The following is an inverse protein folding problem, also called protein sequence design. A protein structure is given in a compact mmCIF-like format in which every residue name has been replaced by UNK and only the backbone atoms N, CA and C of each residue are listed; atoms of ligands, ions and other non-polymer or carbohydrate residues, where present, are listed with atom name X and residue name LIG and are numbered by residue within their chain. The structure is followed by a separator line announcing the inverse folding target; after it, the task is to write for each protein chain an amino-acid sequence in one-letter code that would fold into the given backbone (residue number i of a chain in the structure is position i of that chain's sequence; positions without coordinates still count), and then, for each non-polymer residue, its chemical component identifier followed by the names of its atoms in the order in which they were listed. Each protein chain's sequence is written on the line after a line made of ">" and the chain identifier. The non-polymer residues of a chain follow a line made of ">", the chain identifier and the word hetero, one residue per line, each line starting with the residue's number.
data_IF_965548613547
#
_entry.id   IF_965548613547
#
_cell.length_a   1.000
_cell.length_b   1.000
_cell.length_c   1.000
_cell.angle_alpha   90.00
_cell.angle_beta   90.00
_cell.angle_gamma   90.00
#
_symmetry.space_group_name_H-M   'P 1'
#
loop_
_entity.id
_entity.type
_entity.pdbx_description
1 polymer ?
#
# COMPACT_ATOMS: atom_id res chain seq x y z
N UNK A 1 11.14 7.68 3.76
CA UNK A 1 10.07 6.79 3.23
C UNK A 1 9.57 6.45 2.38
N UNK A 2 9.33 7.89 0.85
CA UNK A 2 8.71 7.70 0.00
C UNK A 2 9.70 7.51 -0.84
N UNK A 3 10.81 6.63 -0.74
CA UNK A 3 12.07 6.17 -2.19
C UNK A 3 11.73 4.34 -1.73
N UNK A 4 11.87 3.96 -0.64
CA UNK A 4 11.43 2.33 -0.02
C UNK A 4 9.95 2.00 -0.76
N UNK A 5 9.22 2.36 -1.31
CA UNK A 5 7.98 1.96 -1.96
C UNK A 5 8.28 2.34 -3.20
N UNK A 6 8.89 2.73 -4.05
CA UNK A 6 9.05 2.42 -5.30
C UNK A 6 9.36 1.15 -6.15
N UNK A 7 10.56 0.45 -5.38
CA UNK A 7 11.09 -0.57 -6.40
C UNK A 7 10.08 -1.58 -6.49
N UNK A 8 9.74 -1.52 -5.03
CA UNK A 8 8.09 -2.67 -4.83
C UNK A 8 7.15 -2.61 -6.07
N UNK A 9 6.89 -1.21 -6.06
CA UNK A 9 5.87 -0.85 -6.71
C UNK A 9 6.17 -0.73 -8.58
N UNK A 10 7.10 -0.83 -8.75
CA UNK A 10 7.85 -0.86 -10.44
C UNK A 10 7.59 -2.12 -10.95
N UNK A 11 7.63 -3.07 -9.74
CA UNK A 11 7.59 -4.78 -10.14
C UNK A 11 5.76 -5.11 -9.89
N UNK A 12 5.36 -4.66 -9.00
CA UNK A 12 3.72 -4.12 -8.61
C UNK A 12 2.77 -3.51 -9.82
N UNK A 13 3.43 -2.65 -10.45
CA UNK A 13 2.35 -1.68 -11.25
C UNK A 13 2.87 -2.08 -12.43
N UNK A 14 3.98 -2.98 -12.80
CA UNK A 14 4.13 -3.63 -14.12
C UNK A 14 2.46 -4.85 -14.28
N UNK A 15 2.16 -5.39 -13.54
CA UNK A 15 0.90 -5.95 -13.06
C UNK A 15 -0.59 -4.94 -13.27
N UNK A 16 -0.49 -3.65 -12.79
CA UNK A 16 -1.69 -2.53 -12.29
C UNK A 16 -2.00 -2.42 -13.80
N UNK A 17 -1.33 -1.89 -14.84
CA UNK A 17 -1.12 -1.50 -15.60
C UNK A 17 -2.04 -2.06 -17.00
N UNK A 18 -2.09 -3.35 -16.77
CA UNK A 18 -2.89 -4.48 -17.70
C UNK A 18 -4.48 -4.55 -17.23
N UNK A 19 -4.51 -4.17 -15.93
CA UNK A 19 -6.11 -4.26 -15.36
C UNK A 19 -6.82 -3.01 -16.26
N UNK A 20 -6.33 -2.05 -17.09
CA UNK A 20 -7.09 -1.28 -17.46
C UNK A 20 -7.81 -1.29 -19.09
N UNK A 21 -7.38 -2.77 -19.79
CA UNK A 21 -8.43 -2.81 -20.81
C UNK A 21 -9.43 -3.98 -20.18
N UNK A 22 -10.86 -3.38 -20.16
CA UNK A 22 -11.89 -4.14 -20.34
C UNK A 22 -12.04 -5.09 -21.52
N UNK A 23 -12.76 -6.65 -21.24
CA UNK A 23 -13.36 -7.46 -21.69
C UNK A 23 -12.82 -7.20 -23.15
N UNK A 24 -12.03 -7.70 -24.19
CA UNK A 24 -11.99 -7.67 -25.54
C UNK A 24 -12.98 -8.27 -25.96
N UNK A 25 -14.19 -7.95 -26.07
CA UNK A 25 -14.84 -9.07 -27.59
C UNK A 25 -14.03 -9.68 -28.24
N UNK A 26 -14.15 -11.04 -28.44
CA UNK A 26 -13.75 -11.56 -29.41
C UNK A 26 -14.06 -11.39 -30.73
N UNK A 27 -14.36 -11.17 -31.67
CA UNK A 27 -15.09 -11.61 -32.82
C UNK A 27 -13.88 -11.15 -33.55
N UNK A 28 -12.94 -11.80 -34.16
CA UNK A 28 -12.33 -12.14 -35.37
C UNK A 28 -11.60 -13.36 -35.73
N UNK A 29 -12.11 -13.72 -36.84
CA UNK A 29 -11.51 -15.07 -37.22
C UNK A 29 -9.79 -14.93 -37.24
N UNK A 30 -9.61 -16.40 -36.62
CA UNK A 30 -8.25 -16.53 -36.79
C UNK A 30 -7.56 -17.32 -38.04
N UNK A 31 -6.53 -16.37 -38.39
CA UNK A 31 -5.52 -17.44 -39.49
C UNK A 31 -4.29 -17.62 -38.21
N UNK A 32 -3.87 -19.19 -38.54
CA UNK A 32 -2.98 -19.76 -37.82
C UNK A 32 -1.74 -18.93 -37.23
N UNK A 33 -1.51 -18.45 -36.37
CA UNK A 33 -0.03 -18.41 -35.83
C UNK A 33 0.52 -18.67 -34.60
N UNK A 34 1.18 -19.84 -34.99
CA UNK A 34 2.04 -20.64 -33.68
C UNK A 34 2.00 -20.36 -32.31
N UNK A 35 0.82 -21.13 -32.02
CA UNK A 35 0.40 -21.08 -30.51
C UNK A 35 1.41 -21.38 -28.97
N UNK A 36 2.44 -20.60 -29.32
CA UNK A 36 3.54 -20.59 -28.33
C UNK A 36 3.29 -18.94 -27.42
N UNK A 37 2.22 -18.13 -27.85
CA UNK A 37 2.66 -16.91 -26.46
C UNK A 37 1.62 -17.01 -24.89
N UNK A 38 1.21 -18.12 -24.69
CA UNK A 38 0.64 -18.39 -23.90
C UNK A 38 0.82 -19.50 -23.07
N UNK A 39 2.19 -20.21 -23.33
CA UNK A 39 2.63 -21.13 -22.51
C UNK A 39 3.44 -20.64 -21.51
N UNK A 40 3.29 -21.36 -19.70
CA UNK A 40 4.12 -21.10 -18.95
C UNK A 40 6.10 -21.48 -18.91
N UNK A 41 6.98 -20.21 -18.72
CA UNK A 41 7.65 -20.81 -19.02
C UNK A 41 8.33 -21.57 -18.23
N UNK A 42 9.40 -22.93 -18.57
CA UNK A 42 9.78 -24.02 -17.25
C UNK A 42 11.08 -23.11 -16.62
N UNK A 43 10.46 -23.73 -15.83
CA UNK A 43 11.89 -23.67 -14.67
C UNK A 43 13.10 -23.53 -15.58
N UNK A 44 13.55 -24.57 -16.46
CA UNK A 44 15.02 -24.75 -17.08
C UNK A 44 14.81 -23.43 -18.10
N UNK A 45 13.91 -23.36 -18.66
CA UNK A 45 13.80 -22.37 -19.78
C UNK A 45 14.38 -20.64 -18.83
N UNK A 46 13.93 -20.62 -17.54
CA UNK A 46 13.80 -19.50 -17.05
C UNK A 46 15.28 -19.43 -16.29
N UNK A 47 15.94 -20.26 -15.81
CA UNK A 47 16.92 -20.65 -15.40
C UNK A 47 18.24 -20.19 -16.70
N UNK A 48 18.25 -20.57 -17.21
CA UNK A 48 19.04 -20.46 -18.94
C UNK A 48 18.83 -18.96 -18.75
N UNK A 49 17.92 -18.39 -18.81
CA UNK A 49 17.65 -16.71 -18.89
C UNK A 49 18.53 -16.44 -18.19
N UNK A 50 18.35 -16.18 -16.77
CA UNK A 50 19.16 -15.78 -15.98
C UNK A 50 20.80 -15.69 -16.32
N UNK A 51 21.17 -17.07 -16.35
CA UNK A 51 22.16 -17.46 -16.58
C UNK A 51 23.06 -16.60 -17.82
N UNK A 52 22.53 -16.18 -19.35
CA UNK A 52 22.62 -15.21 -20.14
C UNK A 52 22.27 -13.89 -19.55
N UNK A 53 21.44 -13.74 -19.41
CA UNK A 53 20.94 -12.14 -18.57
C UNK A 53 22.41 -11.86 -17.52
N UNK A 54 23.09 -12.59 -16.87
CA UNK A 54 24.09 -12.38 -15.85
C UNK A 54 25.27 -12.31 -16.76
N UNK A 55 25.48 -13.14 -17.73
CA UNK A 55 26.88 -12.96 -18.67
C UNK A 55 26.69 -11.71 -19.58
N UNK A 56 25.41 -11.17 -19.77
CA UNK A 56 25.12 -9.86 -20.49
C UNK A 56 25.47 -8.42 -19.29
N UNK A 57 24.96 -8.43 -18.23
CA UNK A 57 25.08 -7.89 -16.78
C UNK A 57 26.28 -7.52 -16.43
N UNK A 58 27.02 -8.49 -16.41
CA UNK A 58 28.75 -8.83 -15.69
C UNK A 58 30.07 -8.00 -16.71
N UNK A 59 28.99 -7.42 -18.05
CA UNK A 59 29.59 -6.16 -18.66
C UNK A 59 29.22 -4.80 -18.33
N UNK A 60 28.48 -4.60 -17.57
CA UNK A 60 28.23 -3.10 -17.38
C UNK A 60 28.22 -2.91 -16.07
N UNK A 61 28.08 -4.09 -15.14
CA UNK A 61 28.74 -3.48 -13.81
C UNK A 61 29.72 -4.61 -13.10
N UNK A 62 30.41 -4.37 -12.16
CA UNK A 62 31.38 -5.19 -11.31
C UNK A 62 30.96 -5.30 -10.06
N UNK A 63 30.59 -6.31 -9.33
CA UNK A 63 29.84 -6.54 -8.13
C UNK A 63 31.54 -6.81 -7.14
N UNK A 64 31.10 -5.85 -5.66
CA UNK A 64 32.22 -6.13 -4.69
C UNK A 64 32.08 -7.55 -4.36
N UNK A 65 33.07 -7.74 -3.37
CA UNK A 65 32.86 -9.06 -2.05
C UNK A 65 31.25 -8.90 -1.40
N UNK A 66 30.40 -9.35 -1.86
CA UNK A 66 28.82 -9.77 -1.11
C UNK A 66 28.37 -10.85 -0.10
N UNK A 67 29.57 -11.52 0.48
CA UNK A 67 29.40 -12.31 1.87
C UNK A 67 29.89 -11.79 2.77
N UNK A 68 29.75 -12.00 3.96
CA UNK A 68 30.13 -11.41 5.06
C UNK A 68 30.27 -10.31 5.63
N UNK A 69 29.14 -9.50 4.71
CA UNK A 69 28.76 -7.90 5.11
C UNK A 69 28.48 -8.05 6.53
N UNK A 70 28.89 -7.19 7.11
CA UNK A 70 28.84 -6.70 8.43
C UNK A 70 27.43 -5.84 8.37
N UNK A 71 26.20 -5.77 8.89
CA UNK A 71 24.88 -5.31 9.64
C UNK A 71 25.15 -5.38 11.15
N UNK A 72 23.85 -4.13 11.22
CA UNK A 72 23.53 -3.89 12.51
C UNK A 72 21.79 -3.57 12.18
N UNK A 73 21.28 -4.06 12.67
CA UNK A 73 19.49 -4.14 12.43
C UNK A 73 18.87 -4.22 13.69
N UNK A 74 17.64 -3.34 13.44
CA UNK A 74 16.65 -3.71 14.54
C UNK A 74 16.18 -5.19 14.89
N UNK A 75 15.77 -5.51 15.74
CA UNK A 75 15.31 -7.11 16.39
C UNK A 75 13.59 -6.83 16.96
N UNK A 76 13.67 -5.59 16.97
CA UNK A 76 12.45 -5.28 17.79
C UNK A 76 11.17 -6.30 17.19
N UNK A 77 10.99 -6.06 15.90
CA UNK A 77 9.94 -7.01 15.00
C UNK A 77 9.83 -8.50 15.39
N UNK A 78 11.63 -9.11 15.86
CA UNK A 78 11.26 -10.54 16.03
C UNK A 78 10.59 -11.08 17.28
N UNK A 79 9.92 -10.09 18.36
CA UNK A 79 9.79 -10.41 19.63
C UNK A 79 7.76 -9.97 19.23
N UNK A 80 6.87 -10.94 19.66
CA UNK A 80 5.60 -10.92 19.99
C UNK A 80 5.23 -10.75 21.36
N UNK A 81 4.97 -9.74 22.34
CA UNK A 81 4.17 -10.04 23.35
C UNK A 81 3.18 -10.43 23.00
N UNK A 82 2.06 -11.02 24.61
CA UNK A 82 0.66 -11.01 24.66
C UNK A 82 -0.03 -9.69 24.12
N UNK A 83 0.45 -8.90 24.87
CA UNK A 83 -0.43 -7.25 24.24
C UNK A 83 -0.37 -7.25 23.11
N UNK A 84 0.71 -7.50 22.22
CA UNK A 84 0.64 -7.28 21.21
C UNK A 84 -0.63 -8.48 20.34
N UNK A 85 -0.84 -9.94 20.57
CA UNK A 85 -1.66 -10.37 20.29
C UNK A 85 -3.35 -9.86 20.49
N UNK A 86 -3.35 -9.43 21.70
CA UNK A 86 -4.59 -8.91 22.14
C UNK A 86 -4.69 -7.59 21.57
N UNK A 87 -3.85 -6.34 21.48
CA UNK A 87 -3.87 -5.60 20.11
C UNK A 87 -4.38 -5.72 18.59
N UNK A 88 -3.87 -6.83 18.08
CA UNK A 88 -4.04 -7.09 17.13
C UNK A 88 -5.80 -7.87 16.92
N UNK A 89 -6.26 -8.64 18.02
CA UNK A 89 -7.59 -9.47 18.18
C UNK A 89 -8.28 -8.05 18.66
N UNK A 90 -8.35 -7.08 19.20
CA UNK A 90 -8.93 -6.01 19.35
C UNK A 90 -9.01 -5.10 18.27
N UNK A 91 -7.96 -5.12 17.25
CA UNK A 91 -8.53 -4.42 16.00
C UNK A 91 -9.01 -4.75 15.26
N UNK A 92 -9.27 -6.42 14.99
CA UNK A 92 -10.05 -7.68 14.54
C UNK A 92 -11.59 -7.22 14.62
N UNK A 93 -11.84 -7.38 15.78
CA UNK A 93 -12.97 -7.29 16.98
C UNK A 93 -13.93 -5.51 16.53
N UNK A 94 -12.78 -4.60 16.16
CA UNK A 94 -13.13 -3.16 15.84
C UNK A 94 -13.59 -3.12 15.00
N UNK A 95 -13.10 -3.99 13.84
CA UNK A 95 -13.51 -4.19 12.30
C UNK A 95 -15.00 -5.07 11.88
N UNK A 96 -15.42 -5.38 13.15
CA UNK A 96 -16.92 -6.17 13.30
C UNK A 96 -17.40 -5.15 13.85
N UNK A 97 -17.04 -4.36 14.50
CA UNK A 97 -18.43 -3.46 14.99
C UNK A 97 -19.55 -3.28 14.65
N UNK A 98 -20.39 -3.21 14.77
CA UNK A 98 -21.86 -2.79 14.70
C UNK A 98 -21.76 -1.31 14.44
N UNK A 99 -22.82 -0.43 13.81
CA UNK A 99 -22.91 0.71 14.35
C UNK A 99 -24.62 1.06 14.20
N UNK A 100 -25.02 1.92 15.16
CA UNK A 100 -26.28 2.32 15.41
C UNK A 100 -26.46 3.55 15.80
N UNK A 101 -27.81 4.34 15.02
CA UNK A 101 -28.02 5.43 15.44
C UNK A 101 -29.35 5.36 16.65
N UNK A 102 -28.64 6.23 17.50
CA UNK A 102 -29.97 6.51 18.81
C UNK A 102 -30.62 7.73 18.71
N UNK A 103 -31.93 8.22 18.83
CA UNK A 103 -32.31 9.10 18.45
C UNK A 103 -32.44 10.32 20.08
N UNK A 104 -32.04 9.37 20.80
CA UNK A 104 -32.50 9.39 22.21
C UNK A 104 -30.62 9.19 22.99
N UNK A 105 -31.12 10.20 23.95
CA UNK A 105 -29.46 9.83 25.20
C UNK A 105 -28.67 11.51 24.86
N UNK A 106 -27.56 11.21 25.60
CA UNK A 106 -26.69 12.67 26.11
C UNK A 106 -25.50 12.20 25.24
N UNK A 107 -24.94 13.23 24.67
CA UNK A 107 -23.37 12.95 23.89
C UNK A 107 -22.52 13.24 24.79
N UNK A 108 -21.17 12.30 24.27
CA UNK A 108 -20.25 12.57 25.17
C UNK A 108 -19.06 12.47 24.55
N UNK A 109 -18.09 12.42 24.92
CA UNK A 109 -16.65 12.70 24.36
C UNK A 109 -15.87 11.48 23.28
N UNK A 110 -15.51 11.26 22.20
CA UNK A 110 -15.91 10.23 21.38
C UNK A 110 -16.71 9.26 20.53
N UNK A 111 -17.98 10.53 20.96
CA UNK A 111 -19.12 10.18 20.20
C UNK A 111 -19.43 10.47 18.61
N UNK A 112 -19.66 9.57 17.50
CA UNK A 112 -20.00 10.48 16.31
C UNK A 112 -21.75 10.44 16.49
N UNK A 113 -21.84 12.31 16.27
CA UNK A 113 -22.69 12.51 16.32
C UNK A 113 -23.73 13.17 14.60
N UNK A 114 -25.13 13.29 14.29
CA UNK A 114 -24.96 13.78 13.62
C UNK A 114 -25.96 14.99 13.90
N UNK A 115 -25.45 16.42 13.54
CA UNK A 115 -26.09 17.58 13.96
C UNK A 115 -26.14 18.30 13.20
N UNK A 116 -27.30 19.71 13.75
CA UNK A 116 -27.02 21.04 12.36
C UNK A 116 -26.37 21.90 13.27
N UNK A 117 -26.08 22.80 12.57
CA UNK A 117 -24.79 23.77 13.56
C UNK A 117 -25.34 25.42 12.93
N UNK A 118 -25.46 26.21 13.37
CA UNK A 118 -25.43 27.79 12.61
C UNK A 118 -24.39 29.03 13.75
N UNK A 119 -23.69 29.55 13.01
CA UNK A 119 -22.72 30.35 13.59
C UNK A 119 -23.13 31.78 13.50
N UNK A 120 -22.87 32.42 14.36
CA UNK A 120 -23.77 33.76 14.52
C UNK A 120 -22.66 34.83 15.14
N UNK A 121 -21.83 35.54 14.09
CA UNK A 121 -21.04 37.05 15.65
C UNK A 121 -22.12 38.09 15.14
N UNK A 122 -22.55 38.79 15.97
CA UNK A 122 -23.35 39.72 16.31
C UNK A 122 -24.46 39.53 16.12
N UNK A 123 -25.22 38.31 16.16
CA UNK A 123 -26.54 37.78 15.42
C UNK A 123 -26.77 37.44 14.62
N UNK A 124 -25.58 38.19 13.76
CA UNK A 124 -25.29 37.60 11.71
C UNK A 124 -24.39 36.48 11.61
N UNK A 125 -25.05 35.30 10.62
CA UNK A 125 -24.89 34.00 10.52
C UNK A 125 -23.29 34.86 9.60
N UNK A 126 -22.38 33.62 9.58
CA UNK A 126 -21.22 33.65 8.53
C UNK A 126 -21.19 33.26 7.84
N UNK A 127 -20.28 33.00 6.54
CA UNK A 127 -19.88 32.18 5.71
C UNK A 127 -19.20 31.27 6.36
N UNK A 128 -19.80 29.70 5.76
CA UNK A 128 -19.20 28.78 6.80
C UNK A 128 -19.51 28.17 7.65
N UNK A 129 -20.25 29.18 8.38
CA UNK A 129 -20.80 28.57 10.08
C UNK A 129 -22.18 28.30 10.01
N UNK A 130 -22.69 27.44 8.81
CA UNK A 130 -23.77 26.56 8.71
C UNK A 130 -23.82 25.58 7.79
N UNK A 131 -24.68 24.46 8.45
CA UNK A 131 -24.52 23.09 7.97
C UNK A 131 -25.49 22.57 8.76
N UNK A 132 -25.93 21.36 7.69
CA UNK A 132 -27.17 20.44 8.01
C UNK A 132 -26.44 19.50 7.83
N UNK A 133 -27.57 18.09 9.02
CA UNK A 133 -26.86 16.28 8.73
C UNK A 133 -25.67 16.49 8.96
N UNK A 134 -24.81 17.46 9.56
CA UNK A 134 -23.54 17.02 9.50
C UNK A 134 -22.86 15.27 10.52
N UNK A 135 -22.15 15.10 9.85
CA UNK A 135 -21.57 13.60 10.85
C UNK A 135 -20.49 13.92 12.16
N UNK A 136 -20.18 14.15 12.69
CA UNK A 136 -18.80 14.86 13.76
C UNK A 136 -19.04 13.73 14.94
N UNK A 137 -17.55 13.51 14.84
CA UNK A 137 -16.67 12.29 16.14
C UNK A 137 -16.38 13.78 17.24
N UNK A 138 -17.10 13.67 18.26
CA UNK A 138 -16.64 14.95 19.19
C UNK A 138 -15.25 14.29 20.07
N UNK A 139 -14.72 15.49 20.12
CA UNK A 139 -13.22 15.03 20.27
C UNK A 139 -12.52 15.02 18.87
N UNK A 140 -12.48 15.31 17.54
CA UNK A 140 -11.83 14.75 16.72
C UNK A 140 -10.89 15.95 16.36
N UNK A 141 -10.85 17.39 16.45
CA UNK A 141 -10.25 17.82 16.63
C UNK A 141 -10.62 18.96 15.63
N UNK A 142 -11.83 18.79 14.57
CA UNK A 142 -12.17 19.28 13.04
C UNK A 142 -12.94 20.76 13.64
N UNK A 143 -13.44 21.03 14.14
CA UNK A 143 -14.02 21.87 14.84
C UNK A 143 -13.19 22.48 15.97
N UNK A 144 -13.66 24.11 16.02
CA UNK A 144 -12.90 25.25 17.25
C UNK A 144 -12.86 24.51 18.18
N UNK A 145 -12.00 24.33 19.30
CA UNK A 145 -12.03 23.83 20.86
C UNK A 145 -13.38 24.08 21.74
N UNK A 146 -13.72 25.00 21.90
CA UNK A 146 -14.99 25.84 22.21
C UNK A 146 -16.21 24.92 21.64
N UNK A 147 -16.12 24.94 20.01
CA UNK A 147 -17.52 24.10 19.94
C UNK A 147 -17.55 22.89 19.94
N UNK A 148 -16.21 22.47 19.94
CA UNK A 148 -16.15 20.71 20.24
C UNK A 148 -16.26 20.13 21.71
N UNK A 149 -16.14 21.13 22.86
CA UNK A 149 -15.95 21.02 24.25
C UNK A 149 -17.30 20.94 24.43
N UNK A 150 -18.40 22.44 23.75
CA UNK A 150 -19.39 22.38 24.13
C UNK A 150 -20.48 21.07 23.44
N UNK A 151 -19.92 19.89 22.59
CA UNK A 151 -21.08 19.24 21.77
C UNK A 151 -21.12 18.07 23.23
N UNK A 152 -20.22 18.25 24.27
CA UNK A 152 -20.08 17.09 25.25
C UNK A 152 -22.17 17.67 26.52
N UNK A 153 -21.99 16.39 26.66
CA UNK A 153 -23.85 16.62 27.77
C UNK A 153 -24.64 16.89 26.85
N UNK A 154 -24.75 16.79 25.47
CA UNK A 154 -26.49 17.73 24.99
C UNK A 154 -27.35 16.46 25.25
N UNK A 155 -28.87 16.81 25.01
CA UNK A 155 -29.79 15.67 24.84
C UNK A 155 -29.83 15.83 23.21
N UNK A 156 -29.95 14.52 23.00
CA UNK A 156 -30.54 14.39 21.32
C UNK A 156 -31.67 15.31 21.17
N UNK A 157 -32.50 15.93 19.98
CA UNK A 157 -33.40 16.68 20.01
C UNK A 157 -33.64 17.37 20.34
N UNK A 158 -32.73 18.53 20.96
CA UNK A 158 -32.69 19.62 21.82
C UNK A 158 -31.99 20.34 20.92
N UNK A 159 -32.31 21.82 21.11
CA UNK A 159 -31.34 23.00 20.42
C UNK A 159 -30.41 23.31 21.82
N UNK A 160 -29.49 23.75 21.38
CA UNK A 160 -28.33 24.33 22.08
C UNK A 160 -27.58 25.40 22.12
N UNK A 161 -27.52 26.85 22.24
CA UNK A 161 -26.80 27.71 22.29
C UNK A 161 -25.16 27.75 22.94
N UNK A 162 -23.92 27.38 21.89
CA UNK A 162 -22.88 27.28 22.47
C UNK A 162 -22.09 28.58 22.38
N UNK A 163 -21.39 29.31 22.89
CA UNK A 163 -20.88 30.30 23.18
C UNK A 163 -19.10 29.68 22.93
N UNK A 164 -18.66 30.28 21.73
CA UNK A 164 -17.39 29.84 21.14
C UNK A 164 -16.93 31.33 20.84
N UNK A 165 -15.10 31.29 20.88
CA UNK A 165 -14.05 31.86 20.59
C UNK A 165 -13.30 31.44 19.69
N UNK A 166 -12.89 32.21 18.79
CA UNK A 166 -12.11 31.23 17.23
C UNK A 166 -10.61 31.52 17.90
N UNK A 167 -9.89 30.67 17.59
CA UNK A 167 -8.42 30.66 17.87
C UNK A 167 -7.89 32.20 16.90
N UNK A 168 -6.79 32.88 17.77
CA UNK A 168 -6.42 34.37 17.26
C UNK A 168 -5.43 33.74 15.85
N UNK A 169 -5.07 32.92 15.73
CA UNK A 169 -4.46 32.03 14.51
C UNK A 169 -5.42 31.52 13.53
N UNK A 170 -6.98 31.37 13.38
CA UNK A 170 -7.41 31.25 12.80
C UNK A 170 -7.27 31.95 11.56
N UNK A 171 -7.29 30.85 10.17
CA UNK A 171 -7.44 31.36 8.64
C UNK A 171 -8.32 32.24 8.18
N UNK A 172 -9.23 32.65 8.65
CA UNK A 172 -10.54 33.53 8.18
C UNK A 172 -9.71 35.17 9.15
N UNK A 173 -9.51 36.02 8.55
CA UNK A 173 -9.12 36.89 9.56
C UNK A 173 -9.95 37.69 10.19
N UNK A 174 -11.39 37.53 9.75
CA UNK A 174 -12.98 38.11 9.65
C UNK A 174 -13.57 37.66 10.74
N UNK A 175 -12.51 36.26 11.64
CA UNK A 175 -13.64 35.56 12.65
C UNK A 175 -11.80 35.25 13.27
N UNK A 176 -11.10 35.71 13.11
CA UNK A 176 -9.32 35.26 14.12
C UNK A 176 -9.62 35.59 15.53
N UNK A 177 -9.80 35.73 17.07
CA UNK A 177 -10.38 36.29 17.74
C UNK A 177 -11.44 36.38 18.56
N UNK A 178 -12.60 36.29 17.21
CA UNK A 178 -13.87 36.70 17.44
C UNK A 178 -14.40 35.67 18.14
N UNK A 179 -15.71 36.14 19.25
CA UNK A 179 -16.55 35.70 19.81
C UNK A 179 -18.03 35.63 19.22
N UNK A 180 -18.24 34.01 19.20
CA UNK A 180 -19.49 33.48 18.39
C UNK A 180 -20.52 32.88 18.98
N UNK A 181 -21.77 32.77 18.61
CA UNK A 181 -22.55 31.44 19.04
C UNK A 181 -22.80 30.48 18.09
N UNK A 182 -22.78 29.64 18.45
CA UNK A 182 -23.24 28.35 17.77
C UNK A 182 -24.47 27.89 18.28
N UNK A 183 -25.47 27.87 17.42
CA UNK A 183 -27.05 27.44 17.91
C UNK A 183 -26.59 25.58 17.16
N UNK A 184 -26.81 24.88 17.89
CA UNK A 184 -26.76 23.76 17.17
C UNK A 184 -28.05 22.68 17.88
N UNK A 185 -28.09 21.61 17.08
CA UNK A 185 -28.90 20.74 17.47
C UNK A 185 -28.72 19.15 16.78
N UNK A 186 -28.38 18.02 17.69
CA UNK A 186 -28.26 17.00 17.84
C UNK A 186 -29.18 16.35 17.33
N UNK A 187 -29.17 15.11 15.97
CA UNK A 187 -30.42 14.59 15.50
C UNK A 187 -30.05 13.15 16.01
N UNK A 188 -28.87 12.27 16.31
CA UNK A 188 -28.69 11.04 16.59
C UNK A 188 -27.29 11.08 17.05
N UNK A 189 -27.19 9.73 18.11
CA UNK A 189 -25.51 9.58 18.27
C UNK A 189 -24.85 8.04 17.88
N UNK A 190 -24.56 7.92 16.99
CA UNK A 190 -24.21 6.49 16.41
C UNK A 190 -23.27 5.96 17.64
N UNK A 191 -24.13 5.27 17.63
CA UNK A 191 -23.61 4.17 18.94
C UNK A 191 -22.70 2.89 17.79
N UNK A 192 -21.06 2.98 18.47
CA UNK A 192 -20.70 1.51 18.04
C UNK A 192 -20.60 0.70 19.14
N UNK A 193 -20.97 -0.79 18.51
CA UNK A 193 -20.94 -1.76 19.40
C UNK A 193 -19.80 -2.71 19.13
N UNK A 194 -18.68 -3.11 19.65
CA UNK A 194 -17.68 -3.94 19.11
C UNK A 194 -18.46 -5.40 19.86
N UNK A 195 -17.96 -6.31 19.00
CA UNK A 195 -18.14 -7.71 19.46
C UNK A 195 -17.70 -8.46 20.65
N UNK A 196 -18.03 -9.15 21.91
CA UNK A 196 -17.61 -9.61 22.30
C UNK A 196 -16.62 -11.11 21.92
N UNK A 197 -15.32 -11.23 22.41
CA UNK A 197 -14.68 -11.97 22.21
C UNK A 197 -14.74 -13.64 22.94
N UNK A 198 -15.95 -14.15 21.98
CA UNK A 198 -16.21 -16.09 22.44
C UNK A 198 -15.60 -16.67 21.44
N UNK A 199 -15.91 -17.97 21.81
CA UNK A 199 -15.75 -19.33 20.49
C UNK A 199 -16.49 -18.91 19.64
N UNK A 200 -18.26 -18.64 20.02
CA UNK A 200 -19.71 -18.70 19.39
C UNK A 200 -18.87 -17.89 17.80
N UNK A 201 -18.70 -16.84 18.29
CA UNK A 201 -18.05 -15.60 17.65
C UNK A 201 -16.96 -15.99 16.58
N UNK A 202 -16.04 -16.20 17.17
CA UNK A 202 -14.67 -16.81 16.57
C UNK A 202 -15.01 -17.86 15.30
N UNK A 203 -16.02 -19.18 15.74
CA UNK A 203 -16.63 -20.06 14.99
C UNK A 203 -17.40 -19.63 13.48
N UNK A 204 -18.26 -18.68 14.19
CA UNK A 204 -19.03 -17.73 13.16
C UNK A 204 -18.39 -16.74 12.24
N UNK A 205 -17.40 -15.77 12.41
CA UNK A 205 -16.76 -15.24 11.69
C UNK A 205 -15.19 -16.17 11.60
N UNK A 206 -14.83 -17.78 11.51
CA UNK A 206 -13.66 -17.99 11.13
C UNK A 206 -13.07 -18.14 9.77
N UNK A 207 -14.39 -18.14 8.29
CA UNK A 207 -14.13 -18.18 7.32
C UNK A 207 -14.13 -17.10 6.61
N UNK A 208 -14.58 -16.01 7.10
CA UNK A 208 -14.72 -14.25 6.87
C UNK A 208 -13.15 -13.87 7.49
N UNK A 209 -12.69 -14.25 8.04
CA UNK A 209 -10.91 -13.89 9.07
C UNK A 209 -10.02 -14.97 8.07
N UNK A 210 -10.42 -15.74 7.06
CA UNK A 210 -9.65 -17.01 6.97
C UNK A 210 -8.79 -17.13 7.47
N UNK A 211 -9.06 -17.86 8.99
CA UNK A 211 -9.12 -18.61 9.73
C UNK A 211 -9.46 -20.17 10.23
N UNK A 212 -8.28 -20.87 10.62
CA UNK A 212 -8.67 -22.61 10.33
C UNK A 212 -9.53 -22.64 11.71
N UNK A 213 -9.03 -22.17 12.69
CA UNK A 213 -9.90 -21.85 14.11
C UNK A 213 -11.00 -21.64 14.53
N UNK A 214 -11.61 -22.47 15.08
CA UNK A 214 -12.52 -21.79 15.67
C UNK A 214 -13.16 -21.92 17.32
N UNK A 215 -11.91 -21.04 18.18
CA UNK A 215 -12.04 -21.10 19.13
C UNK A 215 -11.28 -19.96 19.34
N UNK A 216 -11.23 -19.19 20.76
CA UNK A 216 -10.26 -17.98 21.41
C UNK A 216 -9.04 -18.47 21.05
N UNK A 217 -8.57 -19.48 21.93
CA UNK A 217 -7.12 -19.88 21.56
C UNK A 217 -6.72 -20.28 20.35
N UNK A 218 -7.62 -20.92 19.24
CA UNK A 218 -6.74 -20.79 17.96
C UNK A 218 -6.61 -19.59 17.22
N UNK A 219 -7.62 -18.58 17.60
CA UNK A 219 -7.36 -17.34 17.05
C UNK A 219 -6.00 -16.23 17.65
N UNK A 220 -5.88 -16.76 19.52
CA UNK A 220 -4.62 -16.10 19.50
C UNK A 220 -3.68 -16.45 18.50
N UNK A 221 -3.33 -18.25 18.83
CA UNK A 221 -2.22 -18.36 18.43
C UNK A 221 -2.00 -18.51 16.84
N UNK A 222 -3.20 -18.23 15.30
CA UNK A 222 -2.90 -17.87 14.54
C UNK A 222 -2.79 -16.08 14.56
N UNK A 223 -2.98 -15.56 15.08
CA UNK A 223 -2.51 -14.43 15.13
C UNK A 223 -1.39 -13.66 15.87
N UNK A 224 -1.00 -15.01 16.79
CA UNK A 224 0.73 -14.62 17.09
C UNK A 224 1.23 -15.06 16.13
N UNK A 225 1.02 -15.87 15.16
CA UNK A 225 1.97 -16.45 14.14
C UNK A 225 2.26 -15.46 12.93
N UNK A 226 0.84 -15.48 12.28
CA UNK A 226 0.94 -13.88 11.64
C UNK A 226 1.67 -13.19 11.87
N UNK A 227 1.50 -12.59 13.18
CA UNK A 227 2.59 -11.21 13.78
C UNK A 227 4.11 -11.77 13.64
N UNK A 228 4.35 -12.62 14.26
CA UNK A 228 5.90 -13.30 14.22
C UNK A 228 6.51 -13.42 12.67
N UNK A 229 5.35 -13.89 12.00
CA UNK A 229 5.61 -13.95 10.83
C UNK A 229 5.99 -13.06 9.62
N UNK A 230 4.94 -12.07 10.01
CA UNK A 230 5.21 -10.46 9.76
C UNK A 230 6.21 -9.76 10.31
N UNK A 231 6.79 -9.89 11.63
CA UNK A 231 8.02 -9.30 12.13
C UNK A 231 9.06 -10.09 11.84
N UNK A 232 9.07 -11.04 11.40
CA UNK A 232 10.49 -12.03 10.98
C UNK A 232 10.65 -11.19 8.86
N UNK A 233 9.71 -11.53 8.20
CA UNK A 233 9.56 -10.62 7.16
C UNK A 233 10.02 -9.22 7.24
N UNK A 234 9.81 -8.59 8.26
CA UNK A 234 10.09 -6.78 8.23
C UNK A 234 11.64 -6.96 8.72
N UNK A 235 11.91 -7.59 9.86
CA UNK A 235 13.50 -7.83 10.08
C UNK A 235 14.70 -8.39 8.72
N UNK A 236 13.73 -9.51 8.00
CA UNK A 236 14.78 -9.96 6.87
C UNK A 236 14.50 -8.91 5.45
N UNK A 237 13.88 -8.67 5.28
CA UNK A 237 13.98 -7.08 4.48
C UNK A 237 14.47 -6.14 5.07
N UNK A 238 14.63 -5.97 6.50
CA UNK A 238 15.37 -4.46 6.68
C UNK A 238 17.14 -5.25 6.81
N UNK A 239 17.00 -6.46 7.29
CA UNK A 239 18.51 -6.79 7.08
C UNK A 239 19.08 -6.70 5.42
N UNK A 240 18.29 -7.05 4.25
CA UNK A 240 18.85 -7.71 3.24
C UNK A 240 18.94 -5.48 2.62
N UNK A 241 17.58 -4.89 3.29
CA UNK A 241 17.99 -3.27 2.62
C UNK A 241 19.31 -3.03 3.22
N UNK A 242 19.85 -3.61 4.26
CA UNK A 242 21.47 -2.90 4.95
C UNK A 242 22.40 -3.64 4.91
N UNK A 243 22.31 -4.75 4.13
CA UNK A 243 23.58 -5.64 3.12
C UNK A 243 23.58 -4.98 1.97
N UNK A 244 22.34 -4.25 1.06
CA UNK A 244 22.45 -4.08 -0.17
C UNK A 244 23.20 -2.72 -0.34
N UNK A 245 22.27 -1.69 0.33
CA UNK A 245 23.19 -0.50 0.18
C UNK A 245 24.79 -0.86 0.55
N UNK A 246 25.39 -1.25 1.20
CA UNK A 246 26.63 -2.02 1.16
C UNK A 246 27.47 -2.45 0.21
N UNK A 247 26.58 -3.85 -0.15
CA UNK A 247 27.07 -3.56 -2.05
C UNK A 247 27.18 -2.62 -2.94
N UNK A 248 25.87 -1.87 -2.59
CA UNK A 248 25.46 -0.67 -3.96
C UNK A 248 26.78 0.27 -3.66
N UNK A 249 27.40 0.33 -2.67
CA UNK A 249 28.27 1.51 -2.44
C UNK A 249 29.62 1.30 -3.12
N UNK A 250 29.98 -0.17 -3.42
CA UNK A 250 30.56 -0.37 -3.62
C UNK A 250 30.80 -1.17 -5.66
N UNK A 251 29.93 -1.03 -5.98
CA UNK A 251 29.29 -1.10 -7.77
C UNK A 251 30.01 -0.90 -8.33
N UNK A 252 30.77 -1.00 -9.31
CA UNK A 252 31.31 -0.30 -10.33
C UNK A 252 30.38 -0.41 -11.08
N UNK A 253 29.74 0.86 -11.76
CA UNK A 253 28.95 0.60 -13.10
C UNK A 253 29.85 1.35 -14.16
N UNK A 254 29.42 0.72 -15.13
CA UNK A 254 30.13 0.51 -16.19
C UNK A 254 29.02 1.56 -17.63
N UNK A 255 27.83 1.05 -17.20
CA UNK A 255 26.55 1.70 -17.67
C UNK A 255 25.65 0.26 -17.58
N UNK A 256 24.63 0.74 -18.61
CA UNK A 256 23.20 0.04 -18.43
C UNK A 256 23.00 -0.53 -20.13
N UNK A 257 22.44 -1.54 -19.78
CA UNK A 257 21.57 -1.91 -21.60
C UNK A 257 20.42 -1.38 -21.53
N UNK A 258 21.08 -0.78 -22.68
CA UNK A 258 19.86 0.65 -23.40
C UNK A 258 18.71 -0.01 -24.03
N UNK A 259 18.06 -1.31 -24.06
CA UNK A 259 17.54 -2.05 -24.60
C UNK A 259 16.31 -2.10 -23.53
N UNK A 260 16.60 -2.40 -22.19
CA UNK A 260 16.04 -2.65 -21.17
C UNK A 260 15.57 -1.28 -20.28
N UNK A 261 16.87 -0.14 -20.28
CA UNK A 261 16.63 1.27 -19.88
C UNK A 261 15.59 1.77 -20.58
N UNK A 262 15.42 1.63 -21.63
CA UNK A 262 14.37 2.21 -22.51
C UNK A 262 12.87 1.70 -22.25
N UNK A 263 12.83 0.77 -22.36
CA UNK A 263 11.79 -0.81 -21.76
C UNK A 263 10.88 -0.18 -20.53
N UNK A 264 12.32 0.34 -19.73
CA UNK A 264 11.51 0.19 -18.19
C UNK A 264 11.28 1.79 -18.20
N UNK A 265 12.03 2.86 -18.63
CA UNK A 265 10.70 4.39 -18.78
C UNK A 265 9.71 4.39 -19.28
N UNK A 266 9.66 3.44 -20.51
CA UNK A 266 8.24 3.02 -21.06
C UNK A 266 6.74 3.08 -20.24
N UNK A 267 7.59 1.87 -20.04
CA UNK A 267 6.85 1.38 -18.44
C UNK A 267 6.58 2.58 -17.37
N UNK A 268 6.96 2.90 -16.66
CA UNK A 268 6.85 4.00 -15.71
C UNK A 268 5.95 4.86 -16.38
N UNK A 269 6.00 5.88 -17.36
CA UNK A 269 5.03 6.09 -18.34
C UNK A 269 3.88 5.66 -18.37
N UNK A 270 3.66 4.73 -18.77
CA UNK A 270 2.38 3.97 -19.08
C UNK A 270 1.34 3.71 -17.34
N UNK A 271 2.23 3.56 -16.45
CA UNK A 271 1.67 3.04 -15.35
C UNK A 271 1.75 4.76 -14.70
N UNK A 272 1.96 5.58 -14.47
CA UNK A 272 1.78 6.89 -14.63
C UNK A 272 0.51 7.52 -15.22
N UNK A 273 0.19 7.25 -16.17
CA UNK A 273 -0.26 7.48 -17.24
C UNK A 273 -2.09 6.96 -17.13
N UNK A 274 -1.58 5.29 -16.84
CA UNK A 274 -2.78 4.52 -16.10
C UNK A 274 -3.60 4.89 -14.68
N UNK A 275 -2.61 5.49 -13.87
CA UNK A 275 -2.65 6.19 -12.67
C UNK A 275 -3.90 7.01 -12.47
N UNK A 276 -2.97 8.22 -13.27
CA UNK A 276 -3.96 9.49 -14.03
C UNK A 276 -5.34 9.08 -14.38
N UNK A 277 -5.48 8.34 -15.29
CA UNK A 277 -6.26 7.95 -15.79
C UNK A 277 -8.11 7.33 -14.47
N UNK A 278 -7.21 6.31 -14.19
CA UNK A 278 -8.20 5.50 -13.07
C UNK A 278 -8.42 6.19 -12.14
N UNK A 279 -7.74 7.40 -11.29
CA UNK A 279 -8.03 8.69 -10.76
C UNK A 279 -8.78 9.93 -11.52
N UNK A 280 -8.64 9.75 -12.65
CA UNK A 280 -9.15 11.20 -12.88
C UNK A 280 -10.27 12.26 -12.50
N UNK A 281 -11.25 11.44 -11.88
CA UNK A 281 -12.27 12.17 -11.06
C UNK A 281 -12.30 13.16 -10.08
N UNK A 282 -11.05 12.50 -9.38
CA UNK A 282 -10.80 12.65 -8.03
C UNK A 282 -9.63 13.51 -8.52
N UNK A 283 -8.54 13.49 -9.31
CA UNK A 283 -7.66 14.35 -9.82
C UNK A 283 -8.06 15.59 -9.90
N UNK A 284 -9.51 15.67 -11.04
CA UNK A 284 -9.96 16.79 -11.66
C UNK A 284 -10.76 17.87 -10.88
N UNK A 285 -11.14 17.31 -9.35
CA UNK A 285 -11.88 17.54 -8.39
C UNK A 285 -10.81 18.88 -7.71
N UNK A 286 -9.66 18.68 -7.56
CA UNK A 286 -8.26 18.67 -7.24
C UNK A 286 -7.84 19.57 -7.84
N UNK A 287 -8.29 20.04 -8.89
CA UNK A 287 -7.73 21.23 -10.09
C UNK A 287 -6.61 20.55 -11.17
N UNK A 288 -6.45 19.97 -10.81
CA UNK A 288 -5.49 18.93 -11.38
C UNK A 288 -6.16 18.00 -13.17
N UNK A 289 -5.68 19.05 -14.14
CA UNK A 289 -6.76 18.91 -15.13
C UNK A 289 -6.36 18.30 -16.34
N UNK A 290 -5.29 17.63 -16.29
CA UNK A 290 -4.41 17.16 -17.36
C UNK A 290 -2.89 16.37 -16.87
N UNK A 291 -2.09 15.07 -17.68
CA UNK A 291 -1.18 14.47 -17.43
C UNK A 291 0.20 15.27 -16.91
N UNK A 292 0.02 16.66 -17.95
CA UNK A 292 0.97 17.41 -17.33
C UNK A 292 0.77 17.82 -15.92
N UNK A 293 0.11 18.41 -15.23
CA UNK A 293 -0.43 19.04 -13.79
C UNK A 293 -0.34 17.87 -13.06
N UNK A 294 -0.82 16.18 -13.27
CA UNK A 294 -0.25 15.32 -12.44
C UNK A 294 1.01 15.48 -11.97
N UNK A 295 1.76 14.83 -13.09
CA UNK A 295 3.46 15.22 -12.87
C UNK A 295 3.68 16.16 -11.57
N UNK A 296 3.70 17.29 -12.25
CA UNK A 296 4.18 19.00 -11.57
C UNK A 296 3.29 18.46 -10.24
N UNK A 297 1.87 18.38 -10.05
CA UNK A 297 1.67 18.22 -8.91
C UNK A 297 1.47 17.03 -7.45
N UNK A 298 1.85 16.16 -8.60
CA UNK A 298 1.96 14.61 -7.51
C UNK A 298 3.42 14.44 -7.11
N UNK A 299 3.95 14.36 -8.30
CA UNK A 299 5.67 14.47 -8.39
C UNK A 299 6.63 15.33 -7.87
N UNK A 300 6.05 16.57 -8.43
CA UNK A 300 7.22 17.78 -8.79
C UNK A 300 8.40 17.82 -9.91
N UNK A 301 7.34 17.06 -11.06
CA UNK A 301 8.05 17.39 -11.73
C UNK A 301 7.34 18.06 -13.41
N UNK A 302 8.49 19.66 -13.26
CA UNK A 302 7.77 20.74 -14.03
C UNK A 302 8.00 20.09 -15.33
N UNK A 303 8.13 19.43 -16.37
CA UNK A 303 8.52 19.35 -17.38
C UNK A 303 9.15 18.47 -18.04
N UNK A 304 9.23 17.94 -19.19
CA UNK A 304 9.43 16.36 -19.67
C UNK A 304 10.90 16.56 -19.56
N UNK A 305 11.95 17.21 -19.28
CA UNK A 305 13.20 16.68 -19.10
C UNK A 305 13.30 16.81 -17.51
N UNK A 306 12.61 17.25 -16.85
CA UNK A 306 12.43 16.90 -15.15
C UNK A 306 11.86 15.31 -15.20
N UNK A 307 10.44 15.21 -16.18
CA UNK A 307 10.50 13.90 -16.00
C UNK A 307 11.16 12.82 -16.58
N UNK A 308 12.00 13.29 -17.69
CA UNK A 308 13.18 12.46 -18.26
C UNK A 308 14.43 12.09 -17.43
N UNK A 309 14.78 12.30 -16.33
CA UNK A 309 15.78 12.08 -15.55
C UNK A 309 14.89 11.64 -14.70
N UNK A 310 13.71 12.03 -14.28
CA UNK A 310 13.27 11.09 -12.99
C UNK A 310 12.73 9.70 -13.20
N UNK A 311 12.48 9.10 -14.71
CA UNK A 311 12.34 8.29 -15.45
C UNK A 311 13.50 7.74 -15.50
N UNK A 312 14.94 8.24 -15.95
CA UNK A 312 16.11 7.89 -16.21
C UNK A 312 16.39 7.09 -14.71
N UNK A 313 16.83 8.16 -13.68
CA UNK A 313 17.03 7.50 -12.66
C UNK A 313 16.39 6.43 -11.72
N UNK A 314 15.38 6.56 -11.67
CA UNK A 314 14.13 5.08 -11.52
C UNK A 314 14.57 3.68 -11.83
N UNK A 315 14.43 4.12 -13.77
CA UNK A 315 14.41 2.43 -14.57
C UNK A 315 16.35 2.18 -14.04
N UNK A 316 17.04 3.30 -13.79
CA UNK A 316 18.67 3.25 -13.45
C UNK A 316 18.70 2.28 -12.56
N UNK A 317 18.28 2.59 -11.22
CA UNK A 317 17.83 2.38 -9.47
C UNK A 317 17.05 0.62 -9.60
N UNK A 318 16.39 0.99 -10.43
CA UNK A 318 15.41 -0.54 -10.60
C UNK A 318 16.62 -1.95 -11.65
N UNK A 319 16.52 -1.11 -12.73
CA UNK A 319 17.56 -2.27 -13.38
C UNK A 319 18.99 -2.80 -12.44
N UNK A 320 20.03 -1.81 -11.91
CA UNK A 320 20.63 -1.97 -11.26
C UNK A 320 20.51 -3.03 -10.40
N UNK A 321 19.53 -3.39 -9.84
CA UNK A 321 18.90 -3.66 -8.87
C UNK A 321 18.88 -5.35 -9.35
N UNK A 322 18.52 -5.75 -10.66
CA UNK A 322 18.11 -6.52 -11.12
C UNK A 322 19.70 -7.15 -11.73
N UNK A 323 20.45 -6.21 -11.98
CA UNK A 323 21.51 -6.82 -12.71
C UNK A 323 22.74 -7.49 -11.46
N UNK A 324 22.53 -7.07 -10.35
CA UNK A 324 23.25 -7.12 -8.93
C UNK A 324 22.24 -9.03 -8.46
N UNK A 325 21.12 -9.06 -8.24
CA UNK A 325 20.39 -9.86 -8.22
C UNK A 325 20.49 -11.41 -8.82
N UNK A 326 20.33 -10.74 -10.63
CA UNK A 326 20.58 -11.46 -11.34
C UNK A 326 22.40 -12.54 -11.29
N UNK A 327 23.21 -11.20 -11.32
CA UNK A 327 24.48 -11.78 -11.25
C UNK A 327 24.90 -12.70 -9.87
N UNK A 328 24.26 -12.33 -8.82
CA UNK A 328 24.55 -13.18 -7.65
C UNK A 328 23.86 -14.35 -7.85
N UNK A 329 23.00 -14.81 -8.17
CA UNK A 329 22.32 -16.17 -8.40
C UNK A 329 22.90 -16.75 -9.58
N UNK A 330 23.41 -16.68 -10.23
CA UNK A 330 23.82 -17.47 -11.62
C UNK A 330 25.41 -17.92 -10.86
N UNK A 331 26.38 -17.08 -10.22
CA UNK A 331 26.94 -17.46 -9.23
C UNK A 331 27.81 -18.09 -8.49
N UNK A 332 26.17 -18.06 -7.59
CA UNK A 332 26.08 -18.99 -6.65
C UNK A 332 24.99 -20.11 -6.93
N UNK A 333 24.76 -20.44 -7.83
CA UNK A 333 23.67 -21.72 -8.12
C UNK A 333 22.43 -21.59 -7.79
N UNK A 334 21.27 -19.95 -7.37
CA UNK A 334 20.61 -19.93 -7.04
C UNK A 334 18.98 -20.08 -8.52
N UNK A 335 18.79 -21.36 -8.42
CA UNK A 335 18.29 -21.34 -9.36
C UNK A 335 16.74 -21.47 -8.58
N UNK A 336 15.54 -20.85 -9.82
CA UNK A 336 13.82 -21.40 -9.65
C UNK A 336 13.55 -22.66 -10.07
N UNK A 337 12.99 -23.01 -8.98
CA UNK A 337 11.94 -24.50 -9.36
C UNK A 337 11.02 -24.53 -10.05
N UNK A 338 9.99 -25.28 -10.81
CA UNK A 338 9.12 -25.20 -11.24
C UNK A 338 7.56 -25.24 -9.83
N UNK A 339 8.25 -25.62 -8.90
CA UNK A 339 7.03 -25.21 -7.51
C UNK A 339 7.18 -24.07 -6.92
N UNK A 340 8.27 -23.09 -7.39
CA UNK A 340 8.56 -21.85 -6.81
C UNK A 340 7.52 -20.81 -8.05
N UNK A 341 7.39 -21.13 -9.28
CA UNK A 341 6.92 -20.42 -10.14
C UNK A 341 5.69 -20.83 -9.82
N UNK A 342 5.15 -22.11 -9.49
CA UNK A 342 3.37 -22.36 -9.12
C UNK A 342 3.06 -21.35 -8.34
N UNK A 343 4.11 -21.63 -7.05
CA UNK A 343 3.61 -21.27 -5.58
C UNK A 343 3.75 -19.55 -6.00
N UNK A 344 4.12 -18.94 -6.76
CA UNK A 344 4.11 -17.58 -6.77
C UNK A 344 2.88 -17.29 -7.60
N UNK A 345 2.91 -17.79 -8.63
CA UNK A 345 1.37 -17.71 -9.68
C UNK A 345 0.38 -17.92 -8.93
N UNK A 346 0.05 -18.82 -8.09
CA UNK A 346 -1.03 -19.32 -7.17
C UNK A 346 -1.39 -18.19 -6.24
N UNK A 347 -0.18 -17.59 -5.47
CA UNK A 347 -0.41 -16.15 -4.65
C UNK A 347 -1.02 -14.91 -5.36
N UNK A 348 -0.78 -14.88 -7.25
CA UNK A 348 -0.99 -13.41 -7.48
C UNK A 348 -2.24 -13.88 -8.26
N UNK A 349 -2.64 -15.17 -8.89
CA UNK A 349 -4.34 -16.18 -9.17
C UNK A 349 -5.15 -15.49 -8.15
N UNK A 350 -5.07 -15.75 -6.82
CA UNK A 350 -5.90 -15.28 -5.31
C UNK A 350 -5.62 -13.96 -5.53
N UNK A 351 -4.79 -13.22 -5.34
CA UNK A 351 -5.10 -11.78 -4.92
C UNK A 351 -5.55 -11.25 -6.27
N UNK A 352 -5.57 -11.60 -7.71
CA UNK A 352 -6.38 -10.96 -8.57
C UNK A 352 -7.78 -11.52 -8.88
N UNK A 353 -8.13 -12.22 -8.13
CA UNK A 353 -9.33 -13.11 -8.30
C UNK A 353 -9.62 -14.23 -9.26
N UNK A 354 -8.83 -14.88 -9.78
CA UNK A 354 -8.08 -15.91 -11.04
C UNK A 354 -8.28 -17.42 -10.21
N UNK A 355 -8.39 -18.03 -10.83
CA UNK A 355 -9.02 -19.30 -10.00
C UNK A 355 -7.35 -20.26 -10.02
N UNK A 356 -7.05 -20.01 -10.97
CA UNK A 356 -5.44 -20.55 -11.12
C UNK A 356 -4.74 -19.68 -11.74
N UNK A 357 -3.28 -20.23 -11.76
CA UNK A 357 -1.97 -19.74 -12.97
C UNK A 357 -2.37 -19.44 -14.33
N UNK A 358 -3.09 -20.64 -14.79
CA UNK A 358 -3.04 -20.12 -16.04
C UNK A 358 -3.62 -19.49 -16.29
N UNK A 359 -4.92 -19.00 -15.88
CA UNK A 359 -5.97 -17.94 -16.19
C UNK A 359 -4.91 -16.30 -16.29
N UNK A 360 -4.37 -16.22 -15.26
CA UNK A 360 -3.72 -15.23 -15.41
C UNK A 360 -2.43 -15.15 -16.47
N UNK A 361 -1.98 -16.34 -17.17
CA UNK A 361 -1.06 -16.59 -18.52
C UNK A 361 -1.84 -16.21 -19.69
N UNK A 362 -2.96 -17.02 -19.73
CA UNK A 362 -4.20 -16.10 -20.48
C UNK A 362 -4.53 -14.72 -20.67
N UNK A 363 -4.81 -14.35 -19.43
CA UNK A 363 -5.33 -12.56 -19.35
C UNK A 363 -4.28 -11.92 -19.65
N UNK A 364 -2.64 -12.15 -19.18
CA UNK A 364 -1.53 -11.32 -19.37
C UNK A 364 -0.36 -11.62 -20.16
N UNK A 365 -0.27 -13.25 -20.58
CA UNK A 365 1.07 -13.48 -21.27
C UNK A 365 2.06 -13.82 -20.49
N UNK A 366 3.46 -14.26 -21.61
CA UNK A 366 4.26 -14.95 -20.59
C UNK A 366 5.21 -13.38 -19.89
N UNK A 367 5.19 -12.07 -20.60
CA UNK A 367 5.64 -11.19 -19.47
C UNK A 367 5.43 -11.43 -18.00
N UNK A 368 4.30 -11.80 -17.76
CA UNK A 368 3.80 -12.30 -16.66
C UNK A 368 4.72 -13.36 -16.11
N UNK A 369 5.09 -14.07 -16.89
CA UNK A 369 6.15 -15.62 -16.11
C UNK A 369 7.51 -15.02 -15.84
N UNK A 370 7.87 -13.74 -16.30
CA UNK A 370 9.61 -13.73 -16.72
C UNK A 370 9.53 -12.93 -15.38
N UNK A 371 8.39 -11.69 -14.94
CA UNK A 371 8.11 -11.01 -14.17
C UNK A 371 8.02 -11.94 -12.34
N UNK A 372 7.02 -12.61 -12.53
CA UNK A 372 6.84 -13.64 -11.50
C UNK A 372 7.91 -14.63 -11.17
N UNK A 373 8.63 -15.03 -12.13
CA UNK A 373 10.14 -15.76 -11.69
C UNK A 373 10.98 -14.48 -11.32
N UNK A 374 11.43 -13.90 -11.81
CA UNK A 374 12.17 -12.41 -11.25
C UNK A 374 12.06 -12.14 -9.57
N UNK A 375 10.51 -12.14 -9.28
CA UNK A 375 10.18 -11.91 -7.90
C UNK A 375 11.28 -13.19 -7.16
N UNK A 376 10.82 -14.44 -7.42
CA UNK A 376 10.74 -15.45 -6.46
C UNK A 376 12.16 -15.36 -6.59
N UNK A 377 13.18 -15.18 -7.70
CA UNK A 377 14.95 -15.05 -7.61
C UNK A 377 15.23 -14.28 -6.66
N UNK A 378 14.68 -12.93 -6.41
CA UNK A 378 14.72 -11.70 -5.49
C UNK A 378 14.79 -12.31 -4.30
N UNK A 379 13.80 -12.73 -4.25
CA UNK A 379 13.40 -13.84 -2.57
C UNK A 379 14.15 -14.41 -2.63
N UNK A 380 15.04 -15.51 -3.31
CA UNK A 380 15.96 -17.01 -2.73
C UNK A 380 17.34 -16.05 -2.39
N UNK A 381 17.49 -14.94 -3.10
CA UNK A 381 19.11 -14.18 -3.16
C UNK A 381 19.22 -13.13 -2.43
N UNK A 382 17.98 -12.60 -1.61
CA UNK A 382 17.56 -12.02 -0.87
C UNK A 382 17.67 -12.60 0.64
N UNK A 383 17.39 -13.93 0.48
CA UNK A 383 17.53 -14.96 1.54
C UNK A 383 19.19 -15.12 1.80
N UNK A 384 19.62 -15.23 0.49
CA UNK A 384 21.28 -15.84 0.29
C UNK A 384 21.78 -15.03 1.13
N UNK A 385 21.38 -13.57 0.72
CA UNK A 385 23.07 -12.82 1.25
C UNK A 385 22.26 -12.30 2.42
N UNK A 386 21.04 -12.54 3.35
CA UNK A 386 21.01 -12.27 4.68
C UNK A 386 21.75 -13.30 5.46
N UNK A 387 21.76 -14.90 5.21
CA UNK A 387 22.55 -15.80 5.72
C UNK A 387 23.38 -15.75 5.07
N UNK A 388 24.09 -15.26 4.16
CA UNK A 388 26.00 -15.35 4.14
C UNK A 388 26.35 -13.63 4.73
N UNK A 389 25.44 -12.87 5.27
CA UNK A 389 25.88 -11.74 6.28
C UNK A 389 26.53 -11.76 7.83
N UNK A 390 26.71 -10.79 8.28
CA UNK A 390 27.23 -11.02 9.91
C UNK A 390 27.12 -9.86 10.51
N UNK A 391 26.15 -10.06 11.61
CA UNK A 391 24.93 -9.16 12.67
C UNK A 391 26.04 -8.93 13.45
N UNK A 392 26.41 -7.36 13.83
CA UNK A 392 26.91 -6.61 14.91
C UNK A 392 26.18 -6.79 16.48
#
# INVERSE_FOLDING_TARGET
>A
MKKKFMSVMLAATLVVSLVGCGKKNNNNTATDADDTSNKAITAEEYNATIASNAAVYKKYITLPEYKGIAVSVDKSSLTVSDDDVETYISNILSSYATSEQVTEGTTASGDTISLDYSGKLDGVAFSGGTATDVSYTIGSGKFITDLDQGLVGLNVGQEYDIPCTFPSDYSSSDLAGKSVIFTVTVHSITKKTIPELTDEWVAANAESMGIEGTTVEALRKEAREYLENSGKSTYDNNKYSAVYEVIKKDITVNGYPQAELDSLKSILKQNMEAEYNQYQSYYSAQGISDFSSYLSSVYNLSDDAAYDDYATQTAQEYLLEKMVLTIIAADNGIDVSADDINEIGAKYASYYGYTDYQEILDAYGNEMNAELGYEKLSEKVQSFLNDNSVEQ
#
